data_IF_091505058292
#
_entry.id   IF_091505058292
#
_cell.length_a   1.000
_cell.length_b   1.000
_cell.length_c   1.000
_cell.angle_alpha   90.00
_cell.angle_beta   90.00
_cell.angle_gamma   90.00
#
_symmetry.space_group_name_H-M   'P 1'
#
loop_
_entity.id
_entity.type
_entity.pdbx_description
1 polymer ?
#
# COMPACT_ATOMS: atom_id res chain seq x y z
N UNK A 1 52.42 -6.44 -22.19
CA UNK A 1 51.12 -7.11 -23.13
C UNK A 1 50.80 -7.91 -23.24
N UNK A 2 49.69 -8.80 -22.36
CA UNK A 2 48.16 -8.77 -21.53
C UNK A 2 48.40 -9.86 -20.40
N UNK A 3 47.54 -9.53 -19.37
CA UNK A 3 46.39 -8.78 -19.00
C UNK A 3 45.89 -9.57 -17.77
N UNK A 4 46.04 -8.65 -16.77
CA UNK A 4 45.13 -9.03 -15.55
C UNK A 4 43.31 -8.18 -16.00
N UNK A 5 43.15 -8.71 -15.78
CA UNK A 5 41.28 -9.00 -15.93
C UNK A 5 40.91 -8.81 -14.92
N UNK A 6 40.24 -8.21 -14.24
CA UNK A 6 39.26 -7.61 -13.17
C UNK A 6 38.34 -8.69 -13.34
N UNK A 7 37.99 -9.02 -12.31
CA UNK A 7 36.95 -9.95 -11.79
C UNK A 7 35.57 -9.11 -11.90
N UNK A 8 34.48 -9.21 -12.79
CA UNK A 8 33.19 -8.77 -12.88
C UNK A 8 32.86 -8.72 -11.86
N UNK A 9 31.87 -7.69 -10.52
CA UNK A 9 31.73 -8.00 -9.59
C UNK A 9 29.85 -7.17 -10.63
N UNK A 10 29.02 -8.09 -10.10
CA UNK A 10 27.72 -7.28 -10.85
C UNK A 10 27.28 -6.46 -10.20
N UNK A 11 26.50 -5.45 -11.19
CA UNK A 11 26.50 -3.91 -10.84
C UNK A 11 25.01 -4.27 -9.41
N UNK A 12 25.56 -3.94 -8.39
CA UNK A 12 24.69 -3.66 -7.47
C UNK A 12 23.75 -2.54 -8.35
N UNK A 13 22.64 -3.17 -7.94
CA UNK A 13 21.49 -2.27 -8.55
C UNK A 13 21.22 -1.57 -7.52
N UNK A 14 21.34 -0.10 -7.62
CA UNK A 14 21.28 1.10 -6.82
C UNK A 14 19.82 1.15 -6.19
N UNK A 15 19.62 0.72 -5.18
CA UNK A 15 18.52 1.31 -4.26
C UNK A 15 17.45 2.61 -4.90
N UNK A 16 18.06 3.87 -5.24
CA UNK A 16 17.88 5.02 -5.86
C UNK A 16 16.52 5.17 -7.19
N UNK A 17 17.01 3.99 -7.88
CA UNK A 17 15.74 3.46 -9.11
C UNK A 17 14.57 3.21 -8.58
N UNK A 18 14.12 2.53 -7.23
CA UNK A 18 12.95 2.46 -6.44
C UNK A 18 12.23 3.13 -6.43
N UNK A 19 11.08 3.58 -7.14
CA UNK A 19 10.01 4.74 -6.64
C UNK A 19 9.24 4.19 -4.97
N UNK A 20 9.93 5.39 -4.05
CA UNK A 20 9.52 5.19 -2.82
C UNK A 20 8.10 6.23 -2.22
N UNK A 21 7.63 6.28 -1.94
CA UNK A 21 6.30 6.76 -1.29
C UNK A 21 6.70 8.36 -0.68
N UNK A 22 5.99 9.76 -1.12
CA UNK A 22 6.46 10.88 -0.72
C UNK A 22 5.62 11.07 0.36
N UNK A 23 6.64 12.39 1.28
CA UNK A 23 5.37 12.56 2.40
C UNK A 23 6.24 12.93 3.39
N UNK A 24 5.94 13.66 4.30
CA UNK A 24 6.49 13.46 5.68
C UNK A 24 6.23 12.66 6.69
N UNK A 25 5.19 12.04 6.41
CA UNK A 25 4.58 11.16 7.57
C UNK A 25 5.27 9.40 7.05
N UNK A 26 5.96 9.55 5.78
CA UNK A 26 6.13 8.37 5.47
C UNK A 26 7.41 8.01 6.20
N UNK A 27 7.84 6.92 7.35
CA UNK A 27 9.18 6.40 7.92
C UNK A 27 9.69 5.40 7.14
N UNK A 28 10.62 5.16 6.87
CA UNK A 28 11.61 4.31 6.31
C UNK A 28 11.84 3.52 7.77
N UNK A 29 11.79 2.02 7.23
CA UNK A 29 12.02 1.04 8.30
C UNK A 29 12.61 0.05 7.66
N UNK A 30 13.87 -0.76 8.85
CA UNK A 30 14.71 -1.74 8.46
C UNK A 30 14.26 -2.72 8.55
N UNK A 31 14.36 -4.06 7.77
CA UNK A 31 13.92 -5.03 7.27
C UNK A 31 13.70 -6.05 8.93
N UNK A 32 14.58 -6.07 9.27
CA UNK A 32 14.81 -6.93 11.10
C UNK A 32 13.95 -5.89 12.22
N UNK A 33 13.37 -4.59 11.55
CA UNK A 33 12.28 -3.97 12.73
C UNK A 33 11.46 -4.26 12.42
N UNK A 34 10.38 -4.42 11.21
CA UNK A 34 9.48 -5.57 10.71
C UNK A 34 8.77 -6.14 11.75
N UNK A 35 7.27 -5.92 11.89
CA UNK A 35 6.58 -6.70 12.76
C UNK A 35 6.74 -8.20 11.82
N UNK A 36 6.25 -9.03 13.01
CA UNK A 36 6.26 -10.51 12.38
C UNK A 36 5.22 -10.78 11.28
N UNK A 37 4.44 -10.03 11.62
CA UNK A 37 3.24 -10.41 10.54
C UNK A 37 3.59 -9.88 8.96
N UNK A 38 4.55 -8.92 9.18
CA UNK A 38 4.75 -8.15 7.83
C UNK A 38 5.76 -8.81 7.22
N UNK A 39 6.75 -9.09 8.35
CA UNK A 39 7.68 -10.36 7.87
C UNK A 39 7.83 -11.06 6.93
N UNK A 40 6.33 -11.90 7.38
CA UNK A 40 6.08 -12.99 6.17
C UNK A 40 5.55 -12.85 5.43
N UNK A 41 5.08 -11.45 5.02
CA UNK A 41 5.04 -10.61 3.64
C UNK A 41 5.81 -10.67 2.35
N UNK A 42 7.61 -10.81 3.28
CA UNK A 42 8.40 -10.71 2.10
C UNK A 42 8.32 -11.80 1.38
N UNK A 43 7.92 -12.59 1.89
CA UNK A 43 8.04 -14.16 0.66
C UNK A 43 6.63 -14.16 -0.45
N UNK A 44 5.82 -13.29 -0.10
CA UNK A 44 5.04 -13.13 -1.07
C UNK A 44 5.21 -11.81 -1.73
N UNK A 45 5.34 -10.61 -1.55
CA UNK A 45 5.57 -9.67 -2.27
C UNK A 45 6.95 -9.77 -3.56
N UNK A 46 6.93 -9.19 -4.68
CA UNK A 46 7.49 -9.76 -5.31
C UNK A 46 8.03 -8.34 -6.10
N UNK A 47 9.25 -7.99 -6.47
CA UNK A 47 9.83 -7.03 -6.61
C UNK A 47 8.92 -6.18 -7.98
N UNK A 48 8.10 -4.87 -7.65
CA UNK A 48 8.13 -4.10 -8.53
C UNK A 48 8.87 -3.59 -10.17
N UNK A 49 9.26 -3.70 -11.07
CA UNK A 49 9.75 -2.82 -11.99
C UNK A 49 8.84 -1.68 -12.37
N UNK A 50 9.83 -0.61 -12.43
CA UNK A 50 9.34 0.81 -13.05
C UNK A 50 8.34 0.00 -14.07
N UNK A 51 7.24 1.39 -14.28
CA UNK A 51 5.98 0.91 -15.43
C UNK A 51 5.25 -0.40 -15.49
N UNK A 52 5.70 -1.30 -14.86
CA UNK A 52 4.52 -2.86 -14.24
C UNK A 52 3.39 -2.18 -13.96
N UNK A 53 2.45 -3.06 -15.19
CA UNK A 53 0.28 -2.54 -15.07
C UNK A 53 -0.07 -4.04 -14.08
N UNK A 54 0.85 -4.78 -13.59
CA UNK A 54 0.18 -5.68 -12.58
C UNK A 54 -0.58 -5.38 -11.41
N UNK A 55 -1.51 -6.32 -11.03
CA UNK A 55 -2.08 -5.88 -10.05
C UNK A 55 -1.27 -5.52 -8.73
N UNK A 56 -1.70 -4.77 -7.72
CA UNK A 56 -1.45 -4.98 -6.66
C UNK A 56 -1.07 -6.19 -5.83
N UNK A 57 -0.35 -6.30 -4.99
CA UNK A 57 -0.36 -7.30 -4.20
C UNK A 57 0.05 -6.64 -3.16
N UNK A 58 -1.30 -7.23 -1.69
CA UNK A 58 -0.74 -6.92 -0.50
C UNK A 58 -1.05 -8.02 0.40
N UNK A 59 -0.70 -8.10 1.20
CA UNK A 59 -1.02 -8.97 2.78
C UNK A 59 -1.91 -8.32 3.83
N UNK A 60 -2.58 -8.18 4.16
CA UNK A 60 -3.26 -7.76 5.08
C UNK A 60 -3.79 -8.75 6.39
N UNK A 61 -2.58 -8.30 7.53
CA UNK A 61 -3.16 -9.34 8.58
C UNK A 61 -2.69 -10.95 8.40
N UNK A 62 -1.55 -11.07 7.61
CA UNK A 62 -1.03 -12.54 7.34
C UNK A 62 -1.72 -13.28 6.00
N UNK A 63 -3.14 -12.03 5.39
CA UNK A 63 -3.79 -12.81 4.32
C UNK A 63 -3.52 -12.22 3.11
N UNK A 64 -3.26 -12.97 1.90
CA UNK A 64 -3.41 -12.01 0.89
C UNK A 64 -4.22 -11.22 0.22
N UNK A 65 -4.58 -10.29 -0.62
CA UNK A 65 -5.03 -9.55 -0.94
C UNK A 65 -4.30 -8.77 -2.86
N UNK A 66 -5.32 -8.69 -3.59
CA UNK A 66 -4.82 -8.35 -4.64
C UNK A 66 -5.62 -7.04 -5.35
N UNK A 67 -5.14 -6.24 -5.58
CA UNK A 67 -6.03 -5.32 -6.32
C UNK A 67 -7.11 -5.43 -7.53
N UNK A 68 -7.66 -4.61 -8.06
CA UNK A 68 -8.93 -5.28 -9.30
C UNK A 68 -9.97 -5.90 -8.48
N UNK A 69 -10.87 -6.72 -9.84
CA UNK A 69 -12.09 -7.49 -9.14
C UNK A 69 -13.23 -6.60 -9.33
N UNK A 70 -13.47 -5.40 -9.42
CA UNK A 70 -14.44 -4.72 -9.83
C UNK A 70 -15.68 -4.68 -8.86
N UNK A 71 -15.17 -5.31 -7.52
CA UNK A 71 -16.39 -5.61 -6.23
C UNK A 71 -16.65 -4.38 -5.61
N UNK A 72 -18.02 -3.90 -6.62
CA UNK A 72 -18.45 -2.60 -5.68
C UNK A 72 -18.95 -2.76 -4.38
N UNK A 73 -19.53 -4.40 -3.66
CA UNK A 73 -19.72 -4.72 -2.82
C UNK A 73 -19.20 -3.85 -1.50
N UNK A 74 -17.36 -4.09 -1.57
CA UNK A 74 -16.79 -3.63 -0.35
C UNK A 74 -17.09 -2.17 0.08
N UNK A 75 -17.71 -1.28 -1.02
CA UNK A 75 -17.79 -0.04 -1.10
C UNK A 75 -19.36 0.64 -0.78
N UNK A 76 -19.87 -0.80 -0.40
CA UNK A 76 -21.88 -0.72 0.13
C UNK A 76 -22.28 0.38 1.00
N UNK A 77 -21.47 0.39 2.05
CA UNK A 77 -21.58 0.95 3.22
C UNK A 77 -20.58 2.41 3.33
N UNK A 78 -20.24 3.16 2.32
CA UNK A 78 -19.70 3.89 1.54
C UNK A 78 -20.79 5.47 1.03
N UNK A 79 -20.47 6.44 1.62
CA UNK A 79 -20.99 7.68 1.07
C UNK A 79 -20.40 7.73 0.25
N UNK A 80 -20.29 8.11 -0.89
CA UNK A 80 -19.64 8.57 -2.27
C UNK A 80 -20.47 10.03 -2.86
N UNK A 81 -21.40 10.78 -2.29
CA UNK A 81 -21.47 11.73 -2.58
C UNK A 81 -20.07 12.94 -2.55
N UNK A 82 -20.13 13.87 -3.65
CA UNK A 82 -20.83 14.16 -5.01
C UNK A 82 -20.69 13.17 -6.08
N UNK A 83 -20.11 11.69 -5.56
CA UNK A 83 -19.69 11.35 -7.18
C UNK A 83 -21.14 10.55 -7.54
N UNK A 84 -21.64 10.56 -8.39
CA UNK A 84 -22.67 9.64 -9.46
C UNK A 84 -22.70 8.05 -8.54
N UNK A 85 -21.51 7.78 -8.53
CA UNK A 85 -21.42 6.48 -7.40
C UNK A 85 -19.63 6.31 -6.89
N UNK A 86 -19.88 5.30 -6.61
CA UNK A 86 -18.30 4.83 -5.39
C UNK A 86 -17.21 4.90 -6.70
N UNK A 87 -16.01 6.05 -6.38
CA UNK A 87 -14.72 5.79 -7.53
C UNK A 87 -14.16 4.56 -6.68
N UNK A 88 -13.52 4.11 -8.27
CA UNK A 88 -12.78 2.78 -8.44
C UNK A 88 -11.55 2.44 -6.90
N UNK A 89 -10.96 3.46 -6.82
CA UNK A 89 -10.51 3.84 -5.42
C UNK A 89 -11.00 3.30 -4.18
N UNK A 90 -12.60 3.16 -4.16
CA UNK A 90 -13.22 2.70 -2.65
C UNK A 90 -13.18 1.17 -2.92
N UNK A 91 -13.08 0.67 -3.88
CA UNK A 91 -13.48 -0.68 -3.81
C UNK A 91 -12.19 -1.81 -4.80
N UNK A 92 -11.17 -1.44 -5.42
CA UNK A 92 -10.54 -2.11 -6.11
C UNK A 92 -9.22 -2.14 -5.30
N UNK A 93 -8.59 -0.83 -4.98
CA UNK A 93 -7.43 -0.65 -3.99
C UNK A 93 -7.11 -1.72 -3.17
N UNK A 94 -6.08 -2.38 -2.65
CA UNK A 94 -5.61 -3.17 -1.77
C UNK A 94 -5.94 -2.37 -0.52
N UNK A 95 -5.82 -0.96 -0.32
CA UNK A 95 -5.78 -0.55 0.52
C UNK A 95 -7.50 -0.17 1.20
N UNK A 96 -8.74 -0.31 0.42
CA UNK A 96 -9.49 -0.15 0.58
C UNK A 96 -10.53 -1.49 0.82
N UNK A 97 -9.74 -2.12 0.11
CA UNK A 97 -9.89 -3.82 0.85
C UNK A 97 -9.84 -3.94 2.28
N UNK A 98 -8.97 -3.58 2.08
CA UNK A 98 -8.44 -3.73 4.04
C UNK A 98 -9.03 -2.81 4.74
N UNK A 99 -9.90 -1.47 4.42
CA UNK A 99 -10.56 -0.58 5.00
C UNK A 99 -11.85 -1.29 5.33
N UNK A 100 -12.70 -1.98 4.16
CA UNK A 100 -13.58 -2.82 4.09
C UNK A 100 -13.62 -3.68 5.11
N UNK A 101 -12.88 -4.59 4.86
CA UNK A 101 -12.12 -5.82 5.93
C UNK A 101 -12.12 -5.29 7.45
N UNK A 102 -11.46 -4.40 7.74
CA UNK A 102 -11.64 -3.81 9.07
C UNK A 102 -13.36 -3.03 9.47
N UNK A 103 -13.75 -2.38 8.30
CA UNK A 103 -15.52 -2.34 9.07
C UNK A 103 -16.54 -3.03 9.31
N UNK A 104 -15.85 -4.61 8.15
CA UNK A 104 -16.81 -5.60 8.65
C UNK A 104 -16.27 -6.56 9.94
N UNK A 105 -15.35 -6.92 9.99
CA UNK A 105 -14.69 -7.56 11.27
C UNK A 105 -14.78 -6.42 12.70
N UNK A 106 -14.87 -5.54 12.52
CA UNK A 106 -15.07 -4.18 13.43
C UNK A 106 -13.64 -3.89 14.23
N UNK A 107 -12.03 -4.10 13.43
CA UNK A 107 -10.57 -4.54 13.73
C UNK A 107 -10.25 -3.10 14.24
N UNK A 108 -9.81 -2.05 15.15
CA UNK A 108 -9.84 -1.40 15.25
C UNK A 108 -8.18 -1.15 15.00
N UNK A 109 -7.03 -2.07 15.11
CA UNK A 109 -6.03 -1.98 14.56
C UNK A 109 -5.52 -3.33 13.61
N UNK A 110 -4.59 -2.93 12.56
CA UNK A 110 -4.14 -4.02 11.94
C UNK A 110 -3.32 -2.97 10.78
N UNK A 111 -2.51 -4.36 9.87
CA UNK A 111 -1.47 -3.88 9.38
C UNK A 111 -1.52 -4.38 7.96
N UNK A 112 -1.10 -3.45 7.05
CA UNK A 112 -1.28 -3.98 5.53
C UNK A 112 0.00 -3.78 4.80
N UNK A 113 0.56 -5.17 4.40
CA UNK A 113 2.12 -4.69 4.07
C UNK A 113 1.57 -4.91 1.90
N UNK A 114 2.30 -4.22 1.29
CA UNK A 114 1.68 -3.80 -0.64
C UNK A 114 2.80 -3.89 -0.75
N UNK A 115 3.30 -4.52 -2.16
CA UNK A 115 4.39 -4.14 -3.01
C UNK A 115 4.11 -3.19 -3.77
N UNK A 116 3.74 -2.26 -3.60
CA UNK A 116 3.41 -0.94 -4.55
C UNK A 116 3.41 0.29 -3.68
N UNK A 117 3.68 1.67 -4.33
CA UNK A 117 3.06 2.86 -3.24
C UNK A 117 1.94 2.99 -3.41
N UNK A 118 1.10 3.58 -2.21
CA UNK A 118 -0.02 3.90 -1.91
C UNK A 118 -0.62 4.93 -3.24
N UNK A 119 -1.69 5.16 -3.73
CA UNK A 119 -2.11 6.34 -4.68
C UNK A 119 -2.21 7.89 -3.86
N UNK A 120 -1.35 8.48 -4.80
CA UNK A 120 -1.74 9.88 -4.03
C UNK A 120 -0.11 10.07 -2.98
N UNK A 121 0.45 9.22 -2.95
CA UNK A 121 2.18 9.24 -2.18
C UNK A 121 2.93 9.00 -3.25
N UNK A 122 2.55 9.05 -4.84
CA UNK A 122 4.17 9.48 -5.82
C UNK A 122 4.08 11.07 -6.29
N UNK A 123 4.76 11.31 -7.28
CA UNK A 123 5.08 12.67 -7.67
C UNK A 123 3.99 12.47 -8.46
N UNK A 124 3.97 11.90 -9.41
CA UNK A 124 2.46 11.90 -10.22
C UNK A 124 1.20 11.88 -10.07
N UNK A 125 0.97 11.57 -9.03
CA UNK A 125 -0.74 11.39 -8.51
C UNK A 125 -0.92 12.31 -7.20
N UNK A 126 -0.26 13.14 -6.39
CA UNK A 126 -0.19 14.05 -5.17
C UNK A 126 -1.46 14.98 -5.53
N UNK A 127 -1.57 15.50 -6.65
CA UNK A 127 -2.22 16.68 -6.87
C UNK A 127 -4.19 15.68 -7.30
N UNK A 128 -4.01 14.37 -7.37
CA UNK A 128 -5.27 13.67 -7.68
C UNK A 128 -6.03 13.68 -6.45
N UNK A 129 -7.79 14.28 -6.27
CA UNK A 129 -8.58 14.56 -5.27
C UNK A 129 -8.77 13.07 -4.50
N UNK A 130 -9.15 11.88 -5.45
CA UNK A 130 -9.69 10.38 -4.82
C UNK A 130 -8.63 9.66 -4.97
N UNK A 131 -7.62 9.87 -4.61
CA UNK A 131 -6.31 9.02 -4.09
C UNK A 131 -6.40 8.16 -2.72
N UNK A 132 -5.98 6.67 -2.47
CA UNK A 132 -6.06 5.88 -0.79
C UNK A 132 -5.54 7.16 -0.05
N UNK A 133 -4.23 7.54 -0.53
CA UNK A 133 -3.59 8.69 0.60
C UNK A 133 -4.77 9.51 1.06
N UNK A 134 -6.06 10.41 0.53
CA UNK A 134 -6.19 11.36 0.78
C UNK A 134 -7.68 10.63 1.26
N UNK A 135 -8.45 9.53 1.19
CA UNK A 135 -9.33 8.65 1.14
C UNK A 135 -9.93 7.84 2.36
N UNK A 136 -8.49 6.77 2.70
CA UNK A 136 -8.33 5.71 3.58
C UNK A 136 -8.79 6.44 5.05
N UNK A 137 -8.40 7.44 5.51
CA UNK A 137 -8.89 8.20 7.12
C UNK A 137 -10.25 8.34 6.83
N UNK A 138 -11.51 8.38 5.73
CA UNK A 138 -12.56 8.68 5.70
C UNK A 138 -13.29 7.24 5.63
N UNK A 139 -12.56 6.42 5.02
CA UNK A 139 -13.57 4.62 4.89
C UNK A 139 -13.24 4.06 6.19
N UNK A 140 -12.11 4.44 6.62
CA UNK A 140 -11.59 3.36 7.94
C UNK A 140 -12.82 3.92 9.41
N UNK A 141 -12.84 2.36 9.76
CA UNK A 141 -13.65 2.58 10.84
C UNK A 141 -12.56 3.75 12.25
N UNK A 142 -14.20 4.64 12.48
CA UNK A 142 -13.63 6.07 13.38
C UNK A 142 -12.75 5.30 14.41
N UNK A 143 -11.46 5.92 15.18
CA UNK A 143 -10.80 5.71 15.76
C UNK A 143 -9.66 4.40 15.87
N UNK A 144 -9.93 3.81 14.21
CA UNK A 144 -9.34 2.94 13.72
C UNK A 144 -7.46 3.55 13.30
N UNK A 145 -6.98 2.40 13.20
CA UNK A 145 -5.26 2.46 13.05
C UNK A 145 -5.37 1.31 12.08
N UNK A 146 -4.63 1.75 10.68
CA UNK A 146 -4.16 1.06 9.87
C UNK A 146 -2.78 1.49 9.16
N UNK A 147 -1.80 0.29 9.60
CA UNK A 147 -0.52 0.73 9.52
C UNK A 147 -0.32 0.35 7.91
N UNK A 148 0.00 1.16 6.54
CA UNK A 148 0.29 1.05 5.43
C UNK A 148 1.94 0.68 5.52
N UNK A 149 2.80 -1.18 5.38
CA UNK A 149 3.79 -1.26 4.77
C UNK A 149 3.90 -1.41 3.33
N UNK A 150 4.74 -0.63 2.84
CA UNK A 150 5.40 -0.56 1.13
C UNK A 150 6.71 -0.75 1.04
N UNK A 151 6.66 -2.00 -0.25
CA UNK A 151 7.73 -2.42 -0.86
C UNK A 151 7.72 -2.25 -1.73
N UNK A 152 8.65 -2.17 -2.61
CA UNK A 152 9.45 -1.86 -4.38
C UNK A 152 9.68 -2.84 -4.29
N UNK A 153 10.72 -3.23 -3.97
CA UNK A 153 12.16 -4.17 -4.49
C UNK A 153 12.02 -5.47 -3.56
N UNK A 154 10.65 -5.94 -3.49
CA UNK A 154 10.49 -7.28 -2.99
C UNK A 154 11.21 -7.21 -1.30
N UNK A 155 11.01 -7.05 -0.37
CA UNK A 155 11.50 -6.46 0.42
C UNK A 155 12.53 -5.84 1.61
N UNK A 156 13.40 -5.91 0.27
CA UNK A 156 14.90 -4.74 0.57
C UNK A 156 14.32 -3.52 1.45
N UNK A 157 13.73 -2.65 0.57
CA UNK A 157 13.39 -1.66 1.27
C UNK A 157 11.80 -1.52 2.20
N UNK A 158 11.78 -0.76 3.09
CA UNK A 158 10.47 -0.47 3.67
C UNK A 158 10.18 0.71 3.88
N UNK A 159 9.19 1.15 4.06
CA UNK A 159 8.41 2.42 4.44
C UNK A 159 6.60 2.12 5.08
N UNK A 160 6.72 2.60 5.90
CA UNK A 160 5.18 2.84 6.41
C UNK A 160 4.53 3.96 6.97
N UNK A 161 3.32 3.98 6.89
CA UNK A 161 2.26 5.24 7.64
C UNK A 161 1.38 4.63 8.30
N UNK A 162 0.83 5.32 9.10
CA UNK A 162 -0.21 4.98 10.25
C UNK A 162 -1.25 5.72 9.52
N UNK A 163 -2.67 5.17 9.16
CA UNK A 163 -3.98 6.13 8.51
C UNK A 163 -4.76 6.15 10.26
N UNK A 164 -5.05 7.17 10.89
CA UNK A 164 -6.57 7.14 11.65
C UNK A 164 -7.78 7.28 10.83
N UNK A 165 -8.51 6.00 11.01
CA UNK A 165 -9.92 6.27 11.15
C UNK A 165 -10.68 7.76 11.34
N UNK A 166 -11.51 7.94 10.30
CA UNK A 166 -12.28 8.94 10.98
C UNK A 166 -13.54 8.57 10.76
N UNK A 167 -14.09 7.46 9.50
CA UNK A 167 -14.89 6.99 9.58
C UNK A 167 -16.58 8.07 9.00
N UNK A 168 -16.11 9.45 8.57
CA UNK A 168 -16.56 10.54 7.58
C UNK A 168 -17.63 9.67 6.59
N UNK A 169 -16.80 8.99 5.77
CA UNK A 169 -18.03 7.99 4.89
C UNK A 169 -18.54 6.96 5.21
N UNK A 170 -18.56 6.88 6.21
CA UNK A 170 -18.86 5.38 6.82
C UNK A 170 -20.69 5.88 7.19
N UNK A 171 -21.53 4.96 6.07
CA UNK A 171 -22.75 5.30 6.57
C UNK A 171 -23.52 4.26 7.55
N UNK A 172 -24.30 5.15 8.18
CA UNK A 172 -24.56 4.63 9.66
C UNK A 172 -26.01 3.37 8.99
#
# INVERSE_FOLDING_TARGET
MPGGGEINRPPTTQADDVPQPVGSEWERTEPDALPGTVRAAVERLQPRPAGSTRPTLGVFNGEEITSGGGDRSLAADLDHDPLRGPPVTFYDHVESKAAARMRRTGSTESDLAIDNTVCGTNDRDQSYPWTCDKILPAILPNGSRLRVWVTRDGGVTWWHRVYIGTGERITK
#
